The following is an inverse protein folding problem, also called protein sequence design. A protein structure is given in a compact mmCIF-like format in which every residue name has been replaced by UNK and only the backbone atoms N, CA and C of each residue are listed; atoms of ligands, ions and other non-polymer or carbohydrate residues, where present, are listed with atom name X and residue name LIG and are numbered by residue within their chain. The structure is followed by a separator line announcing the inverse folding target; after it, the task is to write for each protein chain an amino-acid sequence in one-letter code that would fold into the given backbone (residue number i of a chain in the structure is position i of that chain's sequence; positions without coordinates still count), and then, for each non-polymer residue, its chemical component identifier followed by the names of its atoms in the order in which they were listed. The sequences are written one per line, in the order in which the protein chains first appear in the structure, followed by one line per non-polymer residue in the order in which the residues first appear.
data_IF_233091091126
#
_entry.id   IF_233091091126
#
_cell.length_a   1.000
_cell.length_b   1.000
_cell.length_c   1.000
_cell.angle_alpha   90.00
_cell.angle_beta   90.00
_cell.angle_gamma   90.00
#
_symmetry.space_group_name_H-M   'P 1'
#
loop_
_entity.id
_entity.type
_entity.pdbx_description
1 polymer ?
#
# COMPACT_ATOMS: atom_id res chain seq x y z
N UNK A 1 -3.12 -8.60 22.49
CA UNK A 1 -2.48 -8.84 20.77
C UNK A 1 -1.08 -7.99 21.81
N UNK A 2 -0.23 -7.96 21.37
CA UNK A 2 0.69 -6.61 21.42
C UNK A 2 0.41 -5.28 20.62
N UNK A 3 0.75 -4.35 21.19
CA UNK A 3 0.48 -2.88 20.21
C UNK A 3 1.74 -3.33 18.95
N UNK A 4 2.73 -3.80 19.19
CA UNK A 4 3.71 -3.72 17.69
C UNK A 4 2.61 -4.61 16.48
N UNK A 5 2.22 -5.97 17.20
CA UNK A 5 1.62 -6.44 16.02
C UNK A 5 -0.01 -6.18 15.53
N UNK A 6 -0.48 -5.38 16.34
CA UNK A 6 -1.92 -4.60 15.99
C UNK A 6 -1.20 -3.71 14.77
N UNK A 7 -0.22 -2.49 14.99
CA UNK A 7 0.51 -1.68 14.69
C UNK A 7 0.91 -2.52 13.34
N UNK A 8 1.67 -3.42 13.30
CA UNK A 8 1.79 -4.28 11.87
C UNK A 8 0.44 -4.98 11.04
N UNK A 9 -0.66 -5.33 11.43
CA UNK A 9 -1.88 -5.59 10.73
C UNK A 9 -2.20 -4.67 10.42
N UNK A 10 -2.52 -3.58 11.05
CA UNK A 10 -2.93 -2.02 10.54
C UNK A 10 -2.35 -1.74 9.04
N UNK A 11 -1.07 -1.26 9.55
CA UNK A 11 -0.12 -1.26 8.21
C UNK A 11 -0.33 -2.03 7.02
N UNK A 12 -0.39 -3.47 7.21
CA UNK A 12 -1.09 -4.57 6.13
C UNK A 12 -2.03 -4.39 5.93
N UNK A 13 -3.21 -4.16 6.33
CA UNK A 13 -4.53 -3.84 6.24
C UNK A 13 -4.39 -2.16 5.17
N UNK A 14 -3.72 -1.25 6.03
CA UNK A 14 -4.03 -0.38 4.66
C UNK A 14 -3.20 -0.03 3.59
N UNK A 15 -2.07 -0.88 3.28
CA UNK A 15 -1.33 -1.19 2.21
C UNK A 15 -1.84 -2.18 1.49
N UNK A 16 -2.96 -2.79 1.52
CA UNK A 16 -3.80 -4.01 0.68
C UNK A 16 -5.02 -3.14 0.08
N UNK A 17 -5.41 -2.72 0.78
CA UNK A 17 -6.99 -1.65 0.58
C UNK A 17 -6.42 -0.77 -0.06
N UNK A 18 -5.21 -0.18 -0.11
CA UNK A 18 -4.97 0.58 -1.75
C UNK A 18 -4.11 0.29 -2.60
N UNK A 19 -3.83 -1.08 -2.67
CA UNK A 19 -3.50 -1.96 -3.79
C UNK A 19 -4.45 -2.14 -4.28
N UNK A 20 -5.45 -2.67 -3.81
CA UNK A 20 -7.11 -3.13 -4.21
C UNK A 20 -7.73 -1.43 -5.20
N UNK A 21 -7.41 -0.37 -4.51
CA UNK A 21 -8.33 0.80 -5.57
C UNK A 21 -6.94 0.72 -6.67
N UNK A 22 -5.72 0.88 -6.76
CA UNK A 22 -4.77 1.33 -7.65
C UNK A 22 -5.06 0.22 -8.72
N UNK A 23 -5.62 -1.42 -8.35
CA UNK A 23 -5.48 -2.26 -9.32
C UNK A 23 -6.89 -1.89 -9.81
N UNK A 24 -8.15 -1.22 -9.40
CA UNK A 24 -9.19 -1.03 -9.98
C UNK A 24 -8.92 0.17 -10.77
N UNK A 25 -8.36 0.70 -10.88
CA UNK A 25 -7.74 2.49 -11.72
C UNK A 25 -6.97 2.04 -12.66
N UNK A 26 -5.96 1.00 -12.42
CA UNK A 26 -5.00 0.52 -13.67
C UNK A 26 -6.75 -0.38 -14.52
N UNK A 27 -7.39 -1.16 -13.77
CA UNK A 27 -8.30 -1.54 -14.52
C UNK A 27 -8.82 -0.71 -15.74
N UNK A 28 -9.75 0.61 -15.22
CA UNK A 28 -10.27 1.70 -15.91
C UNK A 28 -9.00 2.20 -16.47
N UNK A 29 -8.38 2.63 -16.53
CA UNK A 29 -6.98 3.36 -17.36
C UNK A 29 -6.96 1.89 -18.59
N UNK A 30 -7.12 0.46 -18.42
CA UNK A 30 -6.74 -0.35 -19.20
C UNK A 30 -7.91 -0.38 -20.24
N UNK A 31 -8.94 -0.46 -19.91
CA UNK A 31 -10.42 -0.38 -20.45
C UNK A 31 -10.19 0.49 -21.36
N UNK A 32 -9.76 2.23 -20.87
CA UNK A 32 -9.93 3.15 -22.13
C UNK A 32 -10.58 4.36 -21.54
N UNK A 33 -11.21 4.33 -19.90
CA UNK A 33 -11.54 5.24 -19.31
C UNK A 33 -10.79 6.70 -19.43
N UNK A 34 -11.48 8.00 -19.72
CA UNK A 34 -11.03 9.24 -19.49
C UNK A 34 -10.47 9.14 -17.61
N UNK A 35 -9.34 9.39 -18.18
CA UNK A 35 -8.05 9.29 -16.74
C UNK A 35 -7.79 11.05 -16.71
N UNK A 36 -7.68 10.97 -15.02
CA UNK A 36 -6.73 12.08 -14.86
C UNK A 36 -5.10 11.82 -14.56
N UNK A 37 -4.09 12.12 -15.14
CA UNK A 37 -2.44 12.02 -14.97
C UNK A 37 -2.75 12.63 -13.53
N UNK A 38 -2.99 13.42 -12.32
CA UNK A 38 -2.60 13.81 -11.30
C UNK A 38 -3.33 13.05 -10.58
N UNK A 39 -4.15 12.14 -10.61
CA UNK A 39 -4.67 11.34 -9.60
C UNK A 39 -4.31 9.98 -9.93
N UNK A 40 -3.45 9.63 -10.83
CA UNK A 40 -2.44 8.61 -10.74
C UNK A 40 -1.56 8.75 -10.07
N UNK A 41 -0.66 10.01 -10.36
CA UNK A 41 0.14 10.24 -9.82
C UNK A 41 0.30 10.16 -8.17
N UNK A 42 -0.98 11.01 -7.80
CA UNK A 42 -1.03 11.01 -6.32
C UNK A 42 -1.35 9.22 -5.56
N UNK A 43 -1.97 8.49 -6.63
CA UNK A 43 -1.87 7.20 -5.87
C UNK A 43 -1.05 6.47 -6.02
N UNK A 44 0.14 6.33 -7.34
CA UNK A 44 1.38 6.13 -6.82
C UNK A 44 1.65 6.10 -5.64
N UNK A 45 2.17 7.84 -4.82
CA UNK A 45 2.87 8.83 -4.26
C UNK A 45 2.68 7.66 -2.59
N UNK A 46 0.71 7.74 -2.85
CA UNK A 46 0.05 7.30 -1.64
C UNK A 46 0.60 5.73 -1.19
N UNK A 47 0.53 4.92 -2.37
CA UNK A 47 1.06 3.46 -2.26
C UNK A 47 2.28 3.65 -1.67
N UNK A 48 3.01 3.79 -2.25
CA UNK A 48 4.97 4.15 -1.85
C UNK A 48 4.70 4.89 -0.63
N UNK A 49 3.92 5.47 0.20
CA UNK A 49 4.16 6.26 1.52
C UNK A 49 3.70 5.08 2.79
N UNK A 50 2.34 4.21 1.99
CA UNK A 50 2.17 2.78 2.66
C UNK A 50 2.99 1.96 2.78
N UNK A 51 3.90 1.60 1.88
CA UNK A 51 4.38 0.45 1.50
C UNK A 51 5.60 0.76 2.44
N UNK A 52 6.21 2.31 2.36
CA UNK A 52 7.34 2.37 3.58
C UNK A 52 7.09 2.14 4.72
N UNK A 53 5.59 2.74 4.88
CA UNK A 53 4.83 2.71 6.72
C UNK A 53 5.02 0.58 6.76
N UNK A 54 4.70 0.18 6.11
CA UNK A 54 4.37 -1.25 6.40
C UNK A 54 6.02 -2.18 6.39
N UNK A 55 6.56 -1.10 5.83
CA UNK A 55 8.43 -2.05 5.38
C UNK A 55 8.78 -1.53 6.98
N UNK A 56 8.52 -0.20 8.07
CA UNK A 56 8.84 0.13 9.15
C UNK A 56 8.45 -0.88 10.46
N UNK A 57 7.17 -0.67 9.72
CA UNK A 57 6.06 -1.75 11.09
C UNK A 57 6.51 -3.36 10.80
N UNK A 58 7.45 -3.89 9.90
CA UNK A 58 7.63 -4.70 9.62
C UNK A 58 8.31 -5.49 10.31
N UNK A 59 9.53 -4.34 10.66
CA UNK A 59 11.11 -5.09 11.02
C UNK A 59 11.23 -5.69 12.51
N UNK A 60 10.18 -5.61 13.40
CA UNK A 60 10.18 -6.19 14.59
C UNK A 60 9.91 -7.86 14.32
N UNK A 61 9.09 -8.44 13.22
CA UNK A 61 8.90 -9.64 12.79
C UNK A 61 9.94 -10.32 11.54
N UNK A 62 10.52 -9.00 10.99
CA UNK A 62 11.56 -9.91 9.91
C UNK A 62 13.02 -10.06 10.94
N UNK A 63 13.31 -11.03 10.70
CA UNK A 63 14.85 -11.44 11.02
C UNK A 63 15.83 -11.58 10.09
N UNK A 64 16.67 -10.86 9.50
CA UNK A 64 17.24 -11.97 8.60
C UNK A 64 18.19 -12.62 9.31
N UNK A 65 17.90 -14.02 8.31
CA UNK A 65 19.23 -15.15 9.20
C UNK A 65 20.32 -14.73 8.30
N UNK A 66 21.02 -14.85 9.26
CA UNK A 66 23.22 -14.82 9.11
C UNK A 66 23.48 -15.54 7.89
#
# INVERSE_FOLDING_TARGET
MSIQQDEFFAAFEALEAKRASYRNLMAQIAAGEPFDRAVLQQEIEELDVLHKVFLEKSKPFVHWKP
#
